data_IF_787538166488
#
_entry.id   IF_787538166488
#
_cell.length_a   1.000
_cell.length_b   1.000
_cell.length_c   1.000
_cell.angle_alpha   90.00
_cell.angle_beta   90.00
_cell.angle_gamma   90.00
#
_symmetry.space_group_name_H-M   'P 1'
#
loop_
_entity.id
_entity.type
_entity.pdbx_description
1 polymer ?
#
# COMPACT_ATOMS: atom_id res chain seq x y z
N UNK A 1 -49.88 47.71 -64.51
CA UNK A 1 -50.02 47.72 -63.18
C UNK A 1 -49.52 46.20 -62.38
N UNK A 2 -48.84 46.00 -62.07
CA UNK A 2 -47.92 44.41 -61.72
C UNK A 2 -48.03 44.63 -59.40
N UNK A 3 -49.14 44.07 -58.91
CA UNK A 3 -49.17 43.93 -57.34
C UNK A 3 -47.90 42.75 -57.34
N UNK A 4 -47.31 43.05 -56.56
CA UNK A 4 -46.25 42.36 -55.43
C UNK A 4 -47.10 41.82 -54.54
N UNK A 5 -46.88 40.58 -54.61
CA UNK A 5 -47.43 40.13 -53.03
C UNK A 5 -46.24 39.67 -52.41
N UNK A 6 -46.28 40.03 -50.80
CA UNK A 6 -44.77 39.76 -49.70
C UNK A 6 -45.82 38.19 -49.21
N UNK A 7 -44.89 37.64 -49.51
CA UNK A 7 -45.14 35.76 -48.64
C UNK A 7 -44.48 36.34 -47.57
N UNK A 8 -44.58 36.45 -46.31
CA UNK A 8 -43.97 36.54 -45.23
C UNK A 8 -43.95 34.96 -44.77
N UNK A 9 -42.99 34.47 -44.67
CA UNK A 9 -42.23 33.43 -43.88
C UNK A 9 -41.72 33.05 -42.39
N UNK A 10 -42.49 33.16 -41.60
CA UNK A 10 -42.55 32.61 -40.29
C UNK A 10 -41.88 31.23 -39.83
N UNK A 11 -40.74 31.38 -39.63
CA UNK A 11 -39.86 30.76 -39.17
C UNK A 11 -40.08 30.41 -37.51
N UNK A 12 -40.75 29.22 -37.53
CA UNK A 12 -40.67 28.53 -35.88
C UNK A 12 -39.34 27.63 -35.75
N UNK A 13 -38.53 28.64 -35.09
CA UNK A 13 -37.11 27.72 -34.09
C UNK A 13 -38.05 26.56 -33.15
N UNK A 14 -37.67 25.28 -33.30
CA UNK A 14 -37.85 24.79 -32.47
C UNK A 14 -36.52 24.57 -31.53
N UNK A 15 -36.99 24.71 -30.41
CA UNK A 15 -36.07 24.95 -29.32
C UNK A 15 -35.94 23.38 -28.93
N UNK A 16 -35.06 22.74 -29.56
CA UNK A 16 -34.77 20.97 -28.52
C UNK A 16 -34.71 21.26 -27.12
N UNK A 17 -34.87 20.82 -26.15
CA UNK A 17 -34.08 20.73 -24.76
C UNK A 17 -33.05 20.13 -24.91
N UNK A 18 -31.93 20.18 -24.53
CA UNK A 18 -30.64 19.27 -24.38
C UNK A 18 -30.97 18.54 -22.91
N UNK A 19 -31.27 17.36 -23.30
CA UNK A 19 -30.72 16.66 -22.12
C UNK A 19 -29.22 16.33 -21.48
N UNK A 20 -29.38 17.18 -20.46
CA UNK A 20 -28.08 17.32 -19.68
C UNK A 20 -27.84 15.80 -19.34
N UNK A 21 -26.51 15.23 -20.35
CA UNK A 21 -26.33 13.78 -19.77
C UNK A 21 -25.34 14.26 -18.66
N UNK A 22 -25.64 13.58 -17.68
CA UNK A 22 -24.55 13.08 -16.01
C UNK A 22 -23.58 12.53 -16.75
N UNK A 23 -22.86 12.97 -16.47
CA UNK A 23 -21.25 12.84 -17.08
C UNK A 23 -21.36 12.10 -15.98
N UNK A 24 -21.30 10.57 -15.98
CA UNK A 24 -20.70 9.67 -15.03
C UNK A 24 -19.46 9.69 -14.69
N UNK A 25 -18.71 9.89 -13.30
CA UNK A 25 -17.28 10.02 -13.15
C UNK A 25 -16.65 8.89 -13.76
N UNK A 26 -16.12 8.89 -14.72
CA UNK A 26 -14.99 8.02 -14.75
C UNK A 26 -14.05 7.46 -13.92
N UNK A 27 -14.92 6.31 -13.23
CA UNK A 27 -14.34 5.64 -11.56
C UNK A 27 -13.01 4.47 -12.07
N UNK A 28 -12.68 4.72 -13.51
CA UNK A 28 -11.29 3.46 -13.93
C UNK A 28 -10.32 4.06 -14.53
N UNK A 29 -10.33 5.19 -14.20
CA UNK A 29 -9.02 5.98 -14.59
C UNK A 29 -7.75 4.98 -13.09
N UNK A 30 -6.43 4.29 -13.58
CA UNK A 30 -5.73 4.41 -12.89
C UNK A 30 -5.12 5.33 -12.19
N UNK A 31 -4.87 5.21 -10.71
CA UNK A 31 -4.07 6.55 -9.84
C UNK A 31 -3.04 6.71 -10.78
N UNK A 32 -2.63 7.49 -11.22
CA UNK A 32 -0.95 8.56 -11.75
C UNK A 32 -0.12 7.95 -10.49
N UNK A 33 -0.47 7.37 -9.54
CA UNK A 33 0.36 7.58 -8.09
C UNK A 33 1.45 6.35 -8.21
N UNK A 34 2.66 6.34 -8.27
CA UNK A 34 3.70 5.68 -8.49
C UNK A 34 3.97 4.53 -6.81
N UNK A 35 3.32 3.46 -7.10
CA UNK A 35 2.85 2.58 -6.06
C UNK A 35 4.36 1.46 -5.96
N UNK A 36 4.98 1.69 -4.16
CA UNK A 36 5.74 0.48 -4.02
C UNK A 36 5.17 -0.38 -3.05
N UNK A 37 5.34 -1.28 -3.30
CA UNK A 37 5.14 -2.63 -2.41
C UNK A 37 6.35 -3.39 -1.71
N UNK A 38 6.50 -2.59 -0.80
CA UNK A 38 7.81 -3.23 0.36
C UNK A 38 7.40 -3.88 1.34
N UNK A 39 7.96 -5.28 1.38
CA UNK A 39 7.64 -5.96 2.40
C UNK A 39 8.70 -7.17 2.85
N UNK A 40 8.85 -7.17 4.02
CA UNK A 40 9.66 -8.59 4.88
C UNK A 40 8.69 -10.00 4.90
N UNK A 41 9.45 -10.73 4.69
CA UNK A 41 8.57 -12.26 4.61
C UNK A 41 9.80 -13.14 4.57
N UNK A 42 10.19 -14.27 5.88
CA UNK A 42 10.80 -15.00 6.27
C UNK A 42 9.98 -16.50 5.59
N UNK A 43 8.80 -16.80 5.43
CA UNK A 43 8.15 -17.90 5.02
C UNK A 43 7.43 -17.76 4.31
N UNK A 44 7.37 -17.29 3.02
CA UNK A 44 6.32 -16.65 2.11
C UNK A 44 5.36 -16.20 2.50
N UNK A 45 4.45 -16.24 3.41
CA UNK A 45 3.64 -15.78 3.72
C UNK A 45 2.92 -14.30 3.00
N UNK A 46 3.95 -13.14 4.10
CA UNK A 46 3.90 -12.04 3.62
C UNK A 46 4.01 -11.90 2.22
N UNK A 47 4.74 -12.58 1.31
CA UNK A 47 5.33 -12.34 0.19
C UNK A 47 4.09 -12.33 -0.76
N UNK A 48 3.04 -13.92 -0.53
CA UNK A 48 2.19 -13.61 -1.41
C UNK A 48 0.56 -12.77 -1.06
N UNK A 49 1.19 -12.26 0.14
CA UNK A 49 -0.42 -10.66 -0.08
C UNK A 49 0.56 -9.81 -0.42
N UNK A 50 1.88 -9.35 -0.78
CA UNK A 50 2.70 -8.51 -1.31
C UNK A 50 2.57 -8.70 -2.23
N UNK A 51 2.86 -9.59 -3.78
CA UNK A 51 2.58 -10.56 -4.91
C UNK A 51 1.57 -9.78 -5.47
N UNK A 52 -0.15 -10.05 -4.72
CA UNK A 52 -1.53 -9.93 -4.80
C UNK A 52 -1.90 -8.71 -4.93
N UNK A 53 -1.15 -7.58 -3.80
CA UNK A 53 -1.22 -6.36 -3.76
C UNK A 53 -0.62 -5.42 -5.34
N UNK A 54 1.05 -5.85 -5.33
CA UNK A 54 1.83 -5.62 -6.58
C UNK A 54 0.58 -5.92 -8.01
N UNK A 55 0.23 -6.90 -7.90
CA UNK A 55 -0.36 -7.14 -9.29
C UNK A 55 -1.99 -6.42 -9.50
N UNK A 56 -2.49 -6.42 -8.38
CA UNK A 56 -4.15 -5.36 -7.83
C UNK A 56 -4.05 -3.75 -8.70
N UNK A 57 -2.68 -3.46 -8.18
CA UNK A 57 -2.40 -2.01 -8.03
C UNK A 57 -1.74 -1.57 -9.38
N UNK A 58 -0.78 -2.15 -9.76
CA UNK A 58 0.24 -1.95 -10.63
C UNK A 58 1.76 -1.93 -10.01
N UNK A 59 1.65 -1.87 -8.39
CA UNK A 59 2.61 -1.61 -8.11
C UNK A 59 4.34 -2.51 -8.05
N UNK A 60 5.15 -1.77 -7.82
CA UNK A 60 6.64 -2.69 -7.56
C UNK A 60 6.76 -3.13 -6.44
N UNK A 61 6.96 -4.43 -6.53
CA UNK A 61 7.47 -5.34 -5.13
C UNK A 61 9.15 -4.81 -5.25
N UNK A 62 9.17 -4.61 -4.08
CA UNK A 62 10.37 -4.77 -3.09
C UNK A 62 10.63 -5.72 -2.02
N UNK A 63 11.78 -6.36 -1.95
CA UNK A 63 11.38 -7.49 -0.54
C UNK A 63 12.83 -6.89 0.45
N UNK A 64 12.04 -6.40 1.78
CA UNK A 64 13.23 -5.80 2.72
C UNK A 64 14.03 -7.68 2.54
N UNK A 65 15.49 -7.17 2.35
CA UNK A 65 16.12 -8.11 2.83
C UNK A 65 17.20 -8.23 3.74
N UNK A 66 16.87 -8.62 4.96
CA UNK A 66 18.34 -9.04 5.57
C UNK A 66 19.53 -9.48 5.05
N UNK A 67 20.83 -8.58 5.25
CA UNK A 67 22.32 -8.99 4.97
C UNK A 67 22.20 -10.75 5.60
N UNK A 68 21.62 -11.47 5.97
CA UNK A 68 21.94 -12.57 6.55
C UNK A 68 20.78 -13.14 7.29
N UNK A 69 20.48 -14.28 6.01
CA UNK A 69 19.09 -14.47 6.16
C UNK A 69 18.73 -15.39 7.60
N UNK A 70 17.24 -15.73 8.06
CA UNK A 70 16.41 -16.00 8.84
C UNK A 70 16.79 -17.75 8.69
N UNK A 71 17.52 -18.19 9.43
CA UNK A 71 17.07 -19.99 9.49
C UNK A 71 16.16 -20.68 9.83
N UNK A 72 15.23 -21.44 10.08
CA UNK A 72 14.60 -22.05 11.12
C UNK A 72 14.63 -21.72 12.27
N UNK A 73 15.82 -21.68 12.82
CA UNK A 73 16.44 -22.17 14.27
C UNK A 73 16.21 -20.31 14.83
N UNK A 74 16.30 -19.69 14.14
CA UNK A 74 16.37 -17.98 14.34
C UNK A 74 15.13 -17.86 14.21
N UNK A 75 13.78 -18.46 13.70
CA UNK A 75 12.72 -18.13 14.11
C UNK A 75 11.92 -18.51 14.81
N UNK A 76 12.53 -19.42 15.63
CA UNK A 76 11.83 -20.20 16.70
C UNK A 76 11.36 -19.34 17.94
N UNK A 77 10.10 -18.89 17.75
CA UNK A 77 9.84 -18.05 18.43
C UNK A 77 9.47 -18.62 20.23
N UNK A 78 9.59 -19.96 20.75
CA UNK A 78 9.66 -20.46 21.90
C UNK A 78 10.88 -20.66 22.45
N UNK A 79 12.14 -20.44 21.81
CA UNK A 79 13.42 -20.52 22.50
C UNK A 79 13.31 -18.68 22.16
N UNK A 80 14.18 -17.88 23.65
CA UNK A 80 14.28 -16.76 23.88
C UNK A 80 15.63 -16.63 23.74
N UNK A 81 16.56 -17.59 23.10
CA UNK A 81 17.59 -17.39 22.55
C UNK A 81 17.98 -17.46 20.88
N UNK A 82 16.83 -17.47 20.58
CA UNK A 82 16.90 -17.38 18.65
C UNK A 82 16.99 -16.02 18.18
N UNK A 83 17.39 -16.02 16.97
CA UNK A 83 17.73 -14.72 16.59
C UNK A 83 16.56 -13.83 16.77
N UNK A 84 15.38 -14.21 16.21
CA UNK A 84 14.25 -13.18 16.29
C UNK A 84 13.95 -12.89 17.77
N UNK A 85 14.09 -13.69 18.32
CA UNK A 85 13.82 -13.21 20.03
C UNK A 85 14.63 -12.39 20.57
N UNK A 86 15.78 -12.24 20.31
CA UNK A 86 16.41 -11.88 20.77
C UNK A 86 16.63 -10.37 20.09
N UNK A 87 16.32 -10.20 18.93
CA UNK A 87 16.44 -9.15 18.16
C UNK A 87 14.95 -8.36 18.67
N UNK A 88 14.00 -8.85 18.79
CA UNK A 88 12.21 -8.79 19.55
C UNK A 88 12.20 -8.21 20.70
N UNK A 89 13.24 -8.69 21.47
CA UNK A 89 13.75 -7.94 23.05
C UNK A 89 14.10 -6.79 23.55
N UNK A 90 15.22 -6.30 22.02
CA UNK A 90 16.30 -5.19 21.97
C UNK A 90 14.91 -3.83 21.10
N UNK A 91 14.72 -3.13 21.24
CA UNK A 91 13.80 -2.15 21.01
C UNK A 91 15.10 -1.21 20.15
N UNK A 92 15.97 -1.35 20.20
CA UNK A 92 17.34 -0.29 19.66
C UNK A 92 17.32 -1.55 18.09
N UNK A 93 17.59 -2.62 18.31
CA UNK A 93 18.59 -3.68 17.18
C UNK A 93 17.57 -3.53 15.73
N UNK A 94 18.85 -3.08 14.69
CA UNK A 94 18.31 -3.03 13.41
C UNK A 94 19.02 -3.74 12.85
N UNK A 95 18.65 -4.75 12.38
CA UNK A 95 19.87 -5.95 12.22
C UNK A 95 19.64 -5.62 10.16
N UNK A 96 21.09 -5.62 10.00
CA UNK A 96 21.87 -5.15 8.75
C UNK A 96 20.61 -5.24 7.39
N UNK A 97 20.46 -4.18 6.54
CA UNK A 97 19.93 -4.75 5.31
C UNK A 97 20.74 -5.01 4.19
N UNK A 98 20.05 -6.31 3.65
CA UNK A 98 21.08 -6.50 2.04
C UNK A 98 20.30 -6.05 1.18
N UNK A 99 20.79 -7.00 -0.65
CA UNK A 99 19.63 -6.50 -1.29
C UNK A 99 19.48 -6.08 -2.14
N UNK A 100 18.41 -5.42 -2.73
CA UNK A 100 18.39 -4.17 -4.20
C UNK A 100 18.08 -3.39 -3.20
N UNK A 101 18.80 -1.72 -3.54
CA UNK A 101 18.66 -0.99 -2.66
C UNK A 101 17.61 -0.21 -4.06
N UNK A 102 16.56 1.14 -3.52
CA UNK A 102 15.16 1.35 -3.88
C UNK A 102 15.55 2.97 -4.17
N UNK A 103 15.05 3.57 -5.21
CA UNK A 103 15.00 5.49 -4.89
C UNK A 103 13.55 5.69 -4.90
N UNK A 104 13.30 6.00 -3.54
CA UNK A 104 12.08 6.01 -2.48
C UNK A 104 11.18 7.34 -3.08
N UNK A 105 11.92 8.00 -3.54
CA UNK A 105 11.44 9.27 -4.59
C UNK A 105 10.82 9.34 -5.56
N UNK A 106 11.24 8.36 -6.39
CA UNK A 106 10.21 7.71 -7.26
C UNK A 106 8.76 7.27 -7.03
N UNK A 107 8.26 7.36 -5.88
CA UNK A 107 6.99 6.70 -5.33
C UNK A 107 6.29 7.66 -4.90
N UNK A 108 5.30 7.70 -5.05
CA UNK A 108 4.02 8.22 -3.95
C UNK A 108 3.49 7.66 -2.77
N UNK A 109 3.14 6.49 -2.77
CA UNK A 109 2.54 5.18 -1.49
C UNK A 109 3.55 4.08 -1.83
N UNK A 110 3.61 3.79 -0.56
CA UNK A 110 4.43 2.94 -0.43
C UNK A 110 3.43 1.50 0.63
N UNK A 111 3.15 0.16 0.22
CA UNK A 111 2.56 -0.68 0.70
C UNK A 111 3.45 -1.13 1.67
N UNK A 112 3.48 -1.11 3.24
CA UNK A 112 4.46 -1.88 4.36
C UNK A 112 4.25 -2.94 4.91
N UNK A 113 4.62 -3.81 4.26
CA UNK A 113 4.12 -5.59 4.65
C UNK A 113 5.39 -6.47 5.64
N UNK A 114 4.61 -7.05 6.77
CA UNK A 114 5.15 -7.67 7.60
C UNK A 114 4.76 -8.91 7.93
N UNK A 115 4.95 -9.83 8.61
CA UNK A 115 4.82 -10.80 9.79
C UNK A 115 4.46 -9.83 10.83
N UNK A 116 4.07 -10.15 11.96
CA UNK A 116 3.75 -9.50 13.13
C UNK A 116 4.69 -10.87 13.83
N UNK A 117 6.10 -10.44 14.87
CA UNK A 117 6.51 -10.52 15.66
C UNK A 117 6.09 -10.07 17.15
N UNK A 118 5.56 -10.68 17.70
CA UNK A 118 5.24 -10.35 19.27
C UNK A 118 4.43 -8.94 19.44
N UNK A 119 2.98 -9.15 18.44
CA UNK A 119 2.85 -8.16 18.57
C UNK A 119 3.28 -6.57 17.64
N UNK A 120 4.39 -6.74 17.17
CA UNK A 120 5.16 -5.80 16.81
C UNK A 120 5.21 -5.87 14.92
N UNK A 121 5.98 -4.51 14.42
CA UNK A 121 7.04 -5.25 13.35
C UNK A 121 8.28 -5.94 13.40
N UNK A 122 8.76 -6.39 12.57
CA UNK A 122 10.16 -7.09 12.84
C UNK A 122 11.48 -6.31 12.78
N UNK A 123 12.37 -6.24 13.03
CA UNK A 123 13.45 -5.46 13.66
C UNK A 123 14.16 -5.27 12.07
N UNK A 124 13.65 -6.02 11.09
CA UNK A 124 14.41 -5.48 9.90
C UNK A 124 13.49 -4.24 9.42
N UNK A 125 11.92 -4.38 9.29
CA UNK A 125 11.31 -3.60 9.13
C UNK A 125 11.56 -2.05 9.52
N UNK A 126 11.84 -1.83 10.79
CA UNK A 126 12.74 -0.67 11.31
C UNK A 126 13.56 -0.13 10.80
N UNK A 127 14.47 -1.10 10.63
CA UNK A 127 15.56 -0.48 9.59
C UNK A 127 15.43 0.24 8.30
N UNK A 128 14.81 -0.44 7.68
CA UNK A 128 14.19 -0.20 6.11
C UNK A 128 13.10 1.24 6.38
N UNK A 129 12.75 1.16 7.26
CA UNK A 129 11.81 2.83 7.57
C UNK A 129 13.27 4.17 7.73
N UNK A 130 14.20 3.59 8.63
CA UNK A 130 15.21 4.45 9.43
C UNK A 130 16.35 4.40 8.04
N UNK A 131 16.26 3.45 7.27
CA UNK A 131 17.26 3.87 5.92
C UNK A 131 17.00 5.12 4.69
N UNK A 132 15.83 5.27 4.45
CA UNK A 132 15.12 5.78 2.99
C UNK A 132 13.70 6.70 3.68
N UNK A 133 14.47 8.22 3.05
CA UNK A 133 13.58 9.23 3.01
C UNK A 133 11.81 8.93 3.01
N UNK A 134 10.59 9.38 3.92
CA UNK A 134 9.43 8.73 3.62
C UNK A 134 8.73 9.94 3.62
N UNK A 135 9.74 11.04 3.36
CA UNK A 135 8.85 12.42 3.52
C UNK A 135 7.63 12.96 2.11
N UNK A 136 6.58 13.20 2.40
CA UNK A 136 5.78 13.43 1.57
C UNK A 136 4.80 12.24 0.87
N UNK A 137 5.29 10.87 1.43
CA UNK A 137 4.87 9.62 1.15
C UNK A 137 3.54 8.94 2.62
N UNK A 138 2.62 8.52 1.33
CA UNK A 138 1.49 7.96 2.06
C UNK A 138 2.30 6.27 2.49
N UNK A 139 2.17 5.92 3.78
CA UNK A 139 2.27 4.62 4.18
C UNK A 139 1.10 3.63 4.34
N UNK A 140 1.26 2.73 3.94
CA UNK A 140 -0.26 1.90 4.08
C UNK A 140 0.06 0.62 4.55
N UNK A 141 0.04 -0.09 6.32
CA UNK A 141 0.47 -1.20 6.70
C UNK A 141 -0.06 -2.47 6.03
N UNK A 142 0.12 -3.28 6.35
CA UNK A 142 -0.29 -4.41 5.98
C UNK A 142 0.30 -6.12 6.38
N UNK A 143 -0.49 -6.60 7.20
CA UNK A 143 0.58 -7.59 7.98
C UNK A 143 -0.02 -8.89 8.03
N UNK A 144 0.42 -10.21 8.17
CA UNK A 144 0.19 -11.62 8.75
C UNK A 144 0.38 -11.93 9.71
N UNK A 145 -0.46 -12.59 10.47
CA UNK A 145 -0.24 -13.13 11.55
C UNK A 145 -0.76 -14.06 12.18
N UNK A 146 -0.62 -15.05 12.75
CA UNK A 146 -0.93 -16.50 13.31
C UNK A 146 -2.09 -15.96 14.53
N UNK A 147 -2.24 -14.71 15.16
CA UNK A 147 -3.46 -14.76 16.38
C UNK A 147 -3.05 -13.08 16.98
N UNK A 148 -2.29 -12.27 16.11
CA UNK A 148 -2.09 -10.96 16.82
C UNK A 148 -3.22 -10.49 15.46
N UNK A 149 -3.45 -9.26 16.14
CA UNK A 149 -3.89 -8.28 15.42
C UNK A 149 -2.81 -6.76 14.70
N UNK A 150 -3.47 -5.99 13.85
CA UNK A 150 -2.23 -5.24 13.17
C UNK A 150 -2.11 -4.19 14.43
N UNK A 151 -2.92 -3.49 14.67
CA UNK A 151 -3.41 -2.10 16.03
C UNK A 151 -2.29 -2.22 16.37
N UNK A 152 -1.34 -3.07 16.99
CA UNK A 152 -0.43 -2.84 18.36
C UNK A 152 0.50 -2.46 17.01
N UNK A 153 1.24 -3.27 16.35
CA UNK A 153 2.67 -2.38 15.68
C UNK A 153 2.21 -1.55 14.82
N UNK A 154 0.99 -1.20 14.33
CA UNK A 154 0.74 0.03 13.65
C UNK A 154 0.75 1.12 14.53
N UNK A 155 0.38 1.11 15.89
CA UNK A 155 0.37 2.22 16.93
C UNK A 155 1.81 2.50 17.51
N UNK A 156 2.63 1.44 17.23
CA UNK A 156 4.00 1.58 17.50
C UNK A 156 5.03 2.12 16.57
N UNK A 157 4.70 1.68 15.03
CA UNK A 157 5.51 2.43 14.09
C UNK A 157 4.49 4.37 14.18
N UNK A 158 3.26 4.40 14.20
CA UNK A 158 3.12 5.82 13.97
C UNK A 158 3.78 6.50 15.27
N UNK A 159 4.14 5.90 16.34
CA UNK A 159 4.83 6.48 17.63
C UNK A 159 6.78 6.84 17.42
N UNK A 160 6.80 5.97 16.60
CA UNK A 160 8.52 5.82 16.22
C UNK A 160 8.66 6.28 14.93
N UNK A 161 7.75 7.06 14.12
CA UNK A 161 8.35 7.60 13.09
C UNK A 161 6.71 8.57 12.62
N UNK A 162 6.67 9.43 13.37
CA UNK A 162 5.50 10.52 13.52
C UNK A 162 5.26 11.27 12.32
N UNK A 163 6.96 11.54 11.39
CA UNK A 163 7.02 12.13 10.23
C UNK A 163 5.91 11.67 9.19
N UNK A 164 6.08 10.36 9.16
CA UNK A 164 5.46 9.27 7.97
C UNK A 164 3.95 9.89 7.58
N UNK A 165 3.36 9.64 6.83
CA UNK A 165 2.20 10.20 6.46
C UNK A 165 1.59 8.47 6.62
N UNK A 166 1.03 7.99 7.36
CA UNK A 166 -0.02 6.74 7.91
C UNK A 166 -1.18 6.52 7.62
N UNK A 167 -1.18 5.91 6.98
CA UNK A 167 -3.15 5.48 6.30
C UNK A 167 -3.27 4.07 8.02
N UNK A 168 -4.50 3.65 7.77
CA UNK A 168 -4.73 2.38 9.01
C UNK A 168 -4.37 0.90 7.85
N UNK A 169 -3.63 0.38 9.06
CA UNK A 169 -3.23 -0.57 8.43
C UNK A 169 -4.28 -1.77 8.24
N UNK A 170 -3.78 -3.04 7.38
CA UNK A 170 -4.62 -4.25 7.58
C UNK A 170 -4.07 -5.34 7.77
N UNK A 171 -4.67 -5.93 8.50
CA UNK A 171 -4.43 -7.64 9.08
C UNK A 171 -5.15 -8.37 7.62
N UNK A 172 -3.80 -9.17 7.21
CA UNK A 172 -4.17 -9.94 5.38
C UNK A 172 -4.31 -11.16 5.71
N UNK A 173 -5.05 -11.80 6.42
CA UNK A 173 -4.86 -13.42 6.65
C UNK A 173 -5.86 -14.12 5.27
N UNK A 174 -6.40 -13.25 4.80
CA UNK A 174 -7.99 -13.60 4.02
C UNK A 174 -7.24 -13.90 2.42
N UNK A 175 -8.41 -14.26 1.67
CA UNK A 175 -7.89 -14.79 0.26
C UNK A 175 -7.28 -13.57 -0.45
N UNK A 176 -6.24 -13.83 -1.26
CA UNK A 176 -5.64 -13.10 -1.83
C UNK A 176 -6.65 -12.04 -2.75
N UNK A 177 -7.60 -12.12 -3.39
CA UNK A 177 -8.76 -11.51 -4.09
C UNK A 177 -8.98 -10.00 -2.67
N UNK A 178 -9.28 -10.65 -2.09
CA UNK A 178 -9.94 -9.86 -0.92
C UNK A 178 -8.68 -8.82 -0.54
N UNK A 179 -7.81 -8.82 -0.61
CA UNK A 179 -6.65 -8.21 -0.07
C UNK A 179 -6.30 -7.31 -1.61
N UNK A 180 -6.38 -8.02 -2.96
CA UNK A 180 -6.09 -6.87 -3.97
C UNK A 180 -7.52 -6.18 -3.94
N UNK A 181 -8.77 -6.35 -3.51
CA UNK A 181 -9.62 -4.81 -3.85
C UNK A 181 -9.68 -4.22 -2.49
N UNK A 182 -9.57 -4.31 -1.61
CA UNK A 182 -8.32 -3.64 -0.69
C UNK A 182 -7.75 -2.52 -0.80
N UNK A 183 -6.66 -3.26 -1.49
CA UNK A 183 -5.39 -2.44 -2.01
C UNK A 183 -5.94 -1.04 -3.37
N UNK A 184 -6.85 -2.01 -3.74
CA UNK A 184 -7.14 -0.58 -4.74
C UNK A 184 -7.81 0.47 -4.27
N UNK A 185 -9.14 -0.15 -3.09
CA UNK A 185 -9.27 1.06 -2.48
C UNK A 185 -8.80 1.96 -2.10
N UNK A 186 -8.18 1.38 -1.00
CA UNK A 186 -6.63 2.33 -0.30
C UNK A 186 -5.97 3.15 -0.86
N UNK A 187 -5.74 3.27 -2.46
CA UNK A 187 -5.20 4.10 -3.43
C UNK A 187 -6.04 5.10 -4.50
N UNK A 188 -7.32 5.08 -4.04
CA UNK A 188 -8.22 6.13 -4.28
C UNK A 188 -8.58 7.12 -3.81
#
# INVERSE_FOLDING_TARGET
MKQIVLILMSLLTFSNPSKAQKQTADTDRPSDKKILVAYFSCTGTTEKVATAIAKETGGKLHRITPATAYTSADLDWNDKASRSSVEMADDKSRPALGGETIELKDYDVVFLGYPIWWDLCPRPVNNFLEKYDFAGKTVIPFATSGGSSITGSVKQLKRLYPKIEWEEGRLCNRSTKQVGDWAKQAIE
#
